data_IF_994290507598
#
_entry.id   IF_994290507598
#
_cell.length_a   1.000
_cell.length_b   1.000
_cell.length_c   1.000
_cell.angle_alpha   90.00
_cell.angle_beta   90.00
_cell.angle_gamma   90.00
#
_symmetry.space_group_name_H-M   'P 1'
#
loop_
_entity.id
_entity.type
_entity.pdbx_description
1 polymer ?
#
# COMPACT_ATOMS: atom_id res chain seq x y z
N UNK A 1 7.11 7.08 10.97
CA UNK A 1 8.47 8.04 9.79
C UNK A 1 9.40 7.72 11.12
N UNK A 2 10.05 6.48 10.20
CA UNK A 2 11.38 6.20 11.30
C UNK A 2 12.51 6.14 9.80
N UNK A 3 13.77 7.69 9.75
CA UNK A 3 14.21 8.40 8.51
C UNK A 3 15.52 7.27 8.40
N UNK A 4 15.69 7.14 7.53
CA UNK A 4 17.48 6.41 7.39
C UNK A 4 17.93 6.58 5.83
N UNK A 5 19.29 6.13 5.67
CA UNK A 5 20.04 6.33 4.55
C UNK A 5 20.62 5.04 4.13
N UNK A 6 19.75 4.81 2.69
CA UNK A 6 20.22 3.54 1.96
C UNK A 6 20.88 3.61 0.95
N UNK A 7 22.53 3.85 0.38
CA UNK A 7 22.90 3.15 -0.89
C UNK A 7 22.81 5.07 -1.29
N UNK A 8 23.02 6.23 -0.20
CA UNK A 8 23.27 7.45 -0.40
C UNK A 8 21.96 8.14 -0.96
N UNK A 9 20.73 7.22 -0.61
CA UNK A 9 19.22 7.91 -1.11
C UNK A 9 18.65 7.98 0.29
N UNK A 10 17.81 9.43 1.07
CA UNK A 10 16.78 9.41 2.17
C UNK A 10 15.83 8.50 1.66
N UNK A 11 15.27 7.35 3.08
CA UNK A 11 14.41 6.55 3.24
C UNK A 11 13.62 6.77 4.25
N UNK A 12 12.25 6.79 4.01
CA UNK A 12 11.27 6.59 4.97
C UNK A 12 10.71 5.41 5.58
N UNK A 13 10.63 4.64 6.79
CA UNK A 13 9.81 3.78 7.07
C UNK A 13 8.12 4.04 7.49
N UNK A 14 7.34 3.46 6.64
CA UNK A 14 6.01 3.49 7.65
C UNK A 14 5.11 2.27 7.73
N UNK A 15 4.17 2.14 8.55
CA UNK A 15 3.80 1.33 9.02
C UNK A 15 2.13 1.34 7.91
N UNK A 16 1.74 0.36 7.72
CA UNK A 16 0.31 0.88 6.60
C UNK A 16 -0.28 -0.93 6.68
N UNK A 17 -1.61 -1.02 6.78
CA UNK A 17 -2.44 -2.16 6.65
C UNK A 17 -3.58 -1.57 5.08
N UNK A 18 -3.07 -2.26 4.32
CA UNK A 18 -3.51 -1.85 2.89
C UNK A 18 -4.75 -2.76 3.22
N UNK A 19 -5.49 -3.46 4.27
CA UNK A 19 -6.74 -3.95 3.87
C UNK A 19 -8.00 -2.97 4.65
N UNK A 20 -7.49 -2.41 5.41
CA UNK A 20 -7.87 -1.13 5.91
C UNK A 20 -8.22 0.37 5.16
N UNK A 21 -9.01 0.83 4.51
CA UNK A 21 -8.93 2.26 4.19
C UNK A 21 -8.32 3.59 4.82
N UNK A 22 -8.94 3.67 6.10
CA UNK A 22 -8.50 4.62 6.81
C UNK A 22 -6.88 4.79 7.20
N UNK A 23 -6.18 3.41 7.46
CA UNK A 23 -4.84 3.28 7.37
C UNK A 23 -4.24 3.81 6.05
N UNK A 24 -4.28 3.71 4.95
CA UNK A 24 -4.00 3.97 3.60
C UNK A 24 -4.36 5.59 3.58
N UNK A 25 -5.23 5.80 3.91
CA UNK A 25 -5.94 7.61 3.87
C UNK A 25 -4.42 7.82 5.22
N UNK A 26 -4.16 7.38 6.43
CA UNK A 26 -3.62 8.20 6.44
C UNK A 26 -1.66 7.74 6.42
N UNK A 27 -1.81 6.84 5.59
CA UNK A 27 -0.50 6.94 4.79
C UNK A 27 0.05 7.82 3.97
N UNK A 28 -0.69 8.10 3.27
CA UNK A 28 -1.18 9.22 2.44
C UNK A 28 -1.03 10.85 2.46
N UNK A 29 -1.32 10.76 3.89
CA UNK A 29 -1.42 12.26 4.38
C UNK A 29 -0.12 12.54 5.17
N UNK A 30 0.48 11.76 5.74
CA UNK A 30 2.13 11.62 6.55
C UNK A 30 2.88 11.77 5.33
N UNK A 31 3.31 10.76 4.39
CA UNK A 31 3.85 11.06 3.24
C UNK A 31 3.36 12.60 2.29
N UNK A 32 2.90 12.86 2.30
CA UNK A 32 2.34 14.49 1.58
C UNK A 32 2.63 15.50 2.38
N UNK A 33 2.47 15.14 3.60
CA UNK A 33 2.95 15.93 5.07
C UNK A 33 4.68 16.05 4.94
N UNK A 34 4.83 15.12 4.98
CA UNK A 34 6.77 14.89 5.44
C UNK A 34 7.61 15.42 3.79
N UNK A 35 6.67 15.16 2.52
CA UNK A 35 7.45 15.29 0.81
C UNK A 35 7.43 16.36 0.25
N UNK A 36 5.40 16.61 0.75
CA UNK A 36 4.99 18.00 -0.25
C UNK A 36 4.52 17.31 -1.81
N UNK A 37 4.83 16.08 -1.83
CA UNK A 37 4.03 15.58 -3.28
C UNK A 37 4.64 13.71 -3.28
N UNK A 38 3.75 13.13 -4.31
CA UNK A 38 3.75 11.71 -4.04
C UNK A 38 4.15 11.74 -6.02
N UNK A 39 4.98 11.60 -6.39
CA UNK A 39 5.48 10.96 -8.14
C UNK A 39 5.08 9.78 -9.06
N UNK A 40 5.12 8.92 -7.65
CA UNK A 40 5.32 7.35 -8.21
C UNK A 40 4.89 6.38 -7.25
N UNK A 41 3.91 5.36 -7.19
CA UNK A 41 3.71 4.33 -6.74
C UNK A 41 3.80 2.80 -7.36
N UNK A 42 4.57 2.43 -6.07
CA UNK A 42 4.48 0.88 -6.60
C UNK A 42 3.89 -0.19 -5.82
N UNK A 43 2.94 -0.64 -5.99
CA UNK A 43 2.15 -1.24 -5.65
C UNK A 43 2.65 -3.00 -5.58
N UNK A 44 3.31 -3.14 -4.71
CA UNK A 44 4.16 -4.74 -4.74
C UNK A 44 3.32 -5.65 -3.53
N UNK A 45 2.58 -4.85 -2.26
CA UNK A 45 2.13 -6.10 -1.79
C UNK A 45 1.53 -7.04 -1.93
N UNK A 46 1.59 -8.57 -1.73
CA UNK A 46 0.48 -10.01 -2.28
C UNK A 46 0.85 -10.39 -0.70
N UNK A 47 -0.38 -11.55 -0.43
CA UNK A 47 -0.71 -12.38 0.48
C UNK A 47 -0.95 -13.50 -0.45
N UNK A 48 -0.47 -14.21 -0.19
CA UNK A 48 -0.47 -16.01 -0.89
C UNK A 48 -0.82 -17.21 -0.10
N UNK A 49 -2.36 -17.51 0.76
CA UNK A 49 -2.34 -18.26 1.37
C UNK A 49 -2.43 -19.71 0.86
N UNK A 50 -3.54 -19.27 -0.44
CA UNK A 50 -3.40 -20.69 -1.43
C UNK A 50 -2.15 -20.91 -1.62
N UNK A 51 -2.24 -22.52 -2.01
CA UNK A 51 -0.80 -23.57 -1.86
C UNK A 51 -0.88 -23.48 -3.59
N UNK A 52 -2.40 -24.20 -4.15
CA UNK A 52 -2.81 -24.95 -5.32
C UNK A 52 -4.07 -24.41 -6.08
N UNK A 53 -4.48 -25.17 -6.63
CA UNK A 53 -5.99 -24.50 -7.27
C UNK A 53 -7.18 -25.60 -6.87
N UNK A 54 -6.31 -26.36 -6.12
CA UNK A 54 -7.31 -27.00 -5.06
C UNK A 54 -7.87 -26.61 -3.85
N UNK A 55 -7.26 -24.95 -3.59
CA UNK A 55 -7.39 -24.72 -1.75
C UNK A 55 -8.71 -24.32 -1.86
N UNK A 56 -9.15 -23.85 -0.94
CA UNK A 56 -10.01 -23.74 -0.31
C UNK A 56 -10.93 -21.92 -1.05
N UNK A 57 -12.07 -21.80 -1.15
CA UNK A 57 -12.74 -20.54 -1.25
C UNK A 57 -12.39 -19.57 -0.51
N UNK A 58 -12.01 -19.82 0.54
CA UNK A 58 -11.86 -18.87 2.15
C UNK A 58 -10.20 -18.61 1.81
N UNK A 59 -9.59 -19.09 1.42
CA UNK A 59 -7.67 -19.05 1.10
C UNK A 59 -8.20 -17.74 0.24
N UNK A 60 -8.75 -18.14 -1.15
CA UNK A 60 -8.93 -17.54 -2.05
C UNK A 60 -9.52 -15.87 -1.50
N UNK A 61 -10.45 -15.62 -0.77
CA UNK A 61 -11.22 -14.53 -0.06
C UNK A 61 -10.23 -13.68 0.60
N UNK A 62 -9.28 -14.52 1.37
CA UNK A 62 -8.49 -13.91 1.97
C UNK A 62 -7.21 -13.36 1.02
N UNK A 63 -6.70 -14.17 0.16
CA UNK A 63 -5.85 -13.08 -0.98
C UNK A 63 -6.71 -11.86 -1.47
N UNK A 64 -7.71 -11.94 -1.60
CA UNK A 64 -8.49 -11.07 -2.86
C UNK A 64 -8.50 -9.96 -1.53
N UNK A 65 -8.61 -10.23 -0.35
CA UNK A 65 -8.79 -8.62 1.00
C UNK A 65 -7.32 -7.92 0.53
N UNK A 66 -6.06 -8.55 0.52
CA UNK A 66 -4.72 -8.11 0.55
C UNK A 66 -5.03 -7.75 -1.34
N UNK A 67 -4.94 -8.50 -2.24
CA UNK A 67 -4.38 -8.14 -3.59
C UNK A 67 -4.77 -7.59 -4.41
N UNK A 68 -6.62 -7.65 -4.15
CA UNK A 68 -7.28 -6.91 -5.04
C UNK A 68 -7.78 -5.58 -4.18
N UNK A 69 -8.58 -5.57 -3.59
CA UNK A 69 -9.36 -4.89 -2.33
C UNK A 69 -7.98 -3.86 -1.69
N UNK A 70 -7.29 -4.14 -1.36
CA UNK A 70 -5.85 -3.67 -0.93
C UNK A 70 -5.23 -2.80 -2.16
N UNK A 71 -5.04 -3.21 -3.85
CA UNK A 71 -5.13 -2.71 -4.63
C UNK A 71 -5.68 -1.37 -4.77
N UNK A 72 -7.07 -1.84 -4.83
CA UNK A 72 -8.04 -0.50 -4.99
C UNK A 72 -8.11 0.64 -4.00
N UNK A 73 -8.23 0.13 -3.19
CA UNK A 73 -7.61 1.23 -1.75
C UNK A 73 -6.51 2.23 -2.14
N UNK A 74 -5.57 1.31 -2.31
CA UNK A 74 -3.91 2.19 -2.21
C UNK A 74 -4.27 2.92 -3.96
N UNK A 75 -4.41 2.73 -4.84
CA UNK A 75 -4.65 3.36 -6.15
C UNK A 75 -5.18 4.16 -5.92
N UNK A 76 -6.27 4.27 -5.36
CA UNK A 76 -7.69 5.12 -5.66
C UNK A 76 -6.91 6.09 -4.84
N UNK A 77 -6.68 6.02 -3.22
CA UNK A 77 -6.20 6.95 -2.44
C UNK A 77 -4.84 7.73 -2.96
N UNK A 78 -4.03 7.26 -3.11
CA UNK A 78 -2.45 7.80 -3.83
C UNK A 78 -2.70 8.43 -5.08
N UNK A 79 -3.60 8.17 -6.02
CA UNK A 79 -3.84 7.91 -7.66
C UNK A 79 -4.80 9.18 -7.54
N UNK A 80 -5.76 9.81 -6.91
CA UNK A 80 -6.33 11.00 -6.15
C UNK A 80 -5.51 12.10 -5.58
N UNK A 81 -4.75 11.92 -4.83
CA UNK A 81 -3.73 12.94 -4.67
C UNK A 81 -2.45 13.24 -5.32
N UNK A 82 -1.85 12.24 -6.30
CA UNK A 82 -0.57 12.54 -7.24
C UNK A 82 -1.98 13.54 -8.61
N UNK A 83 -2.90 13.12 -8.87
CA UNK A 83 -3.61 14.03 -9.80
C UNK A 83 -3.98 15.29 -9.53
N UNK A 84 -3.84 15.37 -8.00
CA UNK A 84 -4.56 17.02 -7.34
C UNK A 84 -2.93 17.96 -7.17
N UNK A 85 -1.88 17.46 -7.85
CA UNK A 85 -0.60 18.25 -7.30
C UNK A 85 -0.61 19.38 -8.81
#
# INVERSE_FOLDING_TARGET
MEAGLTAGRRQHAEQVDITHEASVAALRDRVVAAHGRIDGLVFNAVSRPMRNERDTVAAWEESMRVNATGLFLTLRTFADAMAAQ
#
